data_IF_292812667445
#
_entry.id   IF_292812667445
#
_cell.length_a   1.000
_cell.length_b   1.000
_cell.length_c   1.000
_cell.angle_alpha   90.00
_cell.angle_beta   90.00
_cell.angle_gamma   90.00
#
_symmetry.space_group_name_H-M   'P 1'
#
loop_
_entity.id
_entity.type
_entity.pdbx_description
1 polymer ?
#
# COMPACT_ATOMS: atom_id res chain seq x y z
N UNK A 1 7.35 -3.39 2.14
CA UNK A 1 5.58 -4.28 1.74
C UNK A 1 6.05 -5.96 2.31
N UNK A 2 5.30 -6.44 3.67
CA UNK A 2 5.43 -7.85 3.58
C UNK A 2 5.04 -8.78 2.50
N UNK A 3 5.66 -10.10 2.50
CA UNK A 3 5.74 -10.95 1.51
C UNK A 3 4.14 -11.49 1.82
N UNK A 4 3.47 -12.70 1.09
CA UNK A 4 2.26 -13.51 1.57
C UNK A 4 2.52 -13.95 2.43
N UNK A 5 3.76 -14.84 2.18
CA UNK A 5 4.41 -15.68 2.96
C UNK A 5 4.81 -15.53 4.52
N UNK A 6 4.85 -14.23 4.68
CA UNK A 6 5.70 -13.49 6.09
C UNK A 6 3.77 -13.32 6.89
N UNK A 7 3.14 -12.89 6.36
CA UNK A 7 1.61 -12.81 6.46
C UNK A 7 0.92 -14.13 6.56
N UNK A 8 0.83 -14.63 5.92
CA UNK A 8 0.55 -15.83 6.42
C UNK A 8 1.28 -16.79 7.89
N UNK A 9 2.25 -16.88 7.96
CA UNK A 9 2.72 -17.45 9.30
C UNK A 9 2.89 -16.28 10.76
N UNK A 10 2.33 -15.26 10.17
CA UNK A 10 2.50 -14.25 11.52
C UNK A 10 0.45 -14.55 11.81
N UNK A 11 -0.13 -14.36 10.74
CA UNK A 11 -1.77 -14.88 11.31
C UNK A 11 -1.52 -16.00 11.83
N UNK A 12 -0.59 -17.37 11.48
CA UNK A 12 -1.06 -18.51 11.95
C UNK A 12 -0.17 -18.22 13.33
N UNK A 13 0.55 -17.50 13.80
CA UNK A 13 1.24 -17.62 14.77
C UNK A 13 0.13 -17.03 15.87
N UNK A 14 -0.74 -15.61 15.35
CA UNK A 14 -1.38 -14.75 15.99
C UNK A 14 -2.71 -16.00 16.18
N UNK A 15 -2.85 -17.06 15.95
CA UNK A 15 -4.02 -18.33 15.76
C UNK A 15 -3.57 -19.46 16.88
N UNK A 16 -2.28 -19.32 17.09
CA UNK A 16 -1.77 -20.23 18.15
C UNK A 16 -0.55 -21.29 17.37
N UNK A 17 -0.58 -21.27 16.05
CA UNK A 17 -0.13 -22.63 15.26
C UNK A 17 1.76 -21.96 15.08
N UNK A 18 2.32 -22.84 14.86
CA UNK A 18 3.83 -22.46 14.80
C UNK A 18 4.24 -21.94 13.46
N UNK A 19 3.68 -21.87 12.45
CA UNK A 19 3.80 -21.79 10.91
C UNK A 19 2.08 -21.43 10.42
N UNK A 20 2.13 -21.20 9.09
CA UNK A 20 1.51 -21.48 8.55
C UNK A 20 1.21 -22.85 7.58
N UNK A 21 1.98 -22.92 7.27
CA UNK A 21 2.25 -24.98 6.85
C UNK A 21 1.49 -25.76 8.00
N UNK A 22 2.15 -25.98 9.09
CA UNK A 22 1.55 -26.69 10.19
C UNK A 22 0.20 -26.10 10.54
N UNK A 23 -0.53 -25.28 10.15
CA UNK A 23 -2.16 -24.73 10.36
C UNK A 23 -2.67 -25.53 9.06
N UNK A 24 -1.93 -25.60 7.94
CA UNK A 24 -2.52 -25.96 6.60
C UNK A 24 -2.10 -27.74 6.76
N UNK A 25 -1.56 -28.29 7.32
CA UNK A 25 -1.04 -29.57 7.24
C UNK A 25 -2.62 -30.33 8.23
N UNK A 26 -2.64 -29.50 9.42
CA UNK A 26 -4.08 -29.87 9.93
C UNK A 26 -4.96 -29.97 9.57
N UNK A 27 -5.36 -28.41 8.94
CA UNK A 27 -6.83 -27.92 8.51
C UNK A 27 -6.77 -28.94 7.68
N UNK A 28 -6.36 -29.64 7.11
CA UNK A 28 -5.87 -30.40 5.73
C UNK A 28 -7.03 -31.84 5.96
N UNK A 29 -6.37 -32.47 7.18
CA UNK A 29 -7.16 -33.78 7.60
C UNK A 29 -8.41 -33.86 8.62
N UNK A 30 -8.99 -32.15 9.04
CA UNK A 30 -9.58 -32.16 10.07
C UNK A 30 -10.02 -30.93 9.82
N UNK A 31 -11.61 -30.76 9.74
CA UNK A 31 -12.13 -29.31 9.69
C UNK A 31 -11.98 -28.45 10.74
N UNK A 32 -11.10 -27.69 10.82
CA UNK A 32 -10.77 -26.65 11.73
C UNK A 32 -11.56 -25.48 11.25
N UNK A 33 -12.65 -25.22 12.10
CA UNK A 33 -13.78 -24.30 12.35
C UNK A 33 -13.19 -22.53 12.70
N UNK A 34 -11.95 -22.79 12.60
CA UNK A 34 -10.87 -21.41 12.38
C UNK A 34 -10.60 -21.25 11.30
N UNK A 35 -10.02 -22.03 10.19
CA UNK A 35 -9.44 -22.29 9.17
C UNK A 35 -10.29 -20.65 7.92
N UNK A 36 -11.49 -20.67 8.02
CA UNK A 36 -12.12 -19.47 7.31
C UNK A 36 -11.54 -18.01 8.23
N UNK A 37 -11.80 -17.80 9.30
CA UNK A 37 -11.29 -16.78 10.35
C UNK A 37 -9.51 -16.21 9.95
N UNK A 38 -8.88 -17.11 9.61
CA UNK A 38 -7.39 -17.46 9.12
C UNK A 38 -7.53 -16.58 7.82
N UNK A 39 -7.91 -17.75 7.45
CA UNK A 39 -7.58 -16.99 5.64
C UNK A 39 -8.26 -15.68 5.45
N UNK A 40 -9.52 -15.22 6.17
CA UNK A 40 -10.11 -13.96 5.99
C UNK A 40 -8.89 -13.20 6.74
N UNK A 41 -8.41 -13.44 7.78
CA UNK A 41 -7.15 -12.38 8.08
C UNK A 41 -6.06 -11.84 7.52
N UNK A 42 -5.35 -13.13 6.77
CA UNK A 42 -4.60 -12.94 5.57
C UNK A 42 -4.70 -12.07 4.74
N UNK A 43 -5.95 -12.79 4.26
CA UNK A 43 -6.34 -11.94 2.87
C UNK A 43 -6.98 -10.36 3.30
N UNK A 44 -7.35 -10.10 4.56
CA UNK A 44 -7.45 -7.87 5.00
C UNK A 44 -6.02 -8.38 4.96
N UNK A 45 -4.85 -8.57 5.92
CA UNK A 45 -3.67 -8.10 6.36
C UNK A 45 -2.61 -8.42 4.57
N UNK A 46 -2.81 -8.47 3.86
CA UNK A 46 -2.23 -8.44 2.53
C UNK A 46 -2.66 -7.59 1.71
N UNK A 47 -4.19 -7.15 1.90
CA UNK A 47 -4.93 -6.42 0.86
C UNK A 47 -4.25 -4.77 1.37
N UNK A 48 -4.13 -4.90 3.06
CA UNK A 48 -3.71 -3.46 3.43
C UNK A 48 -2.33 -2.93 2.71
N UNK A 49 -1.24 -4.10 2.69
CA UNK A 49 0.01 -4.36 2.27
C UNK A 49 -0.05 -3.97 1.07
N UNK A 50 -0.69 -4.49 -0.01
CA UNK A 50 -1.00 -4.12 -1.27
C UNK A 50 -1.47 -2.51 -1.49
N UNK A 51 -2.50 -2.17 -0.90
CA UNK A 51 -2.95 -0.96 -1.15
C UNK A 51 -2.33 -0.02 -0.84
N UNK A 52 -1.27 -0.01 0.85
CA UNK A 52 -0.36 1.01 1.14
C UNK A 52 0.63 1.17 0.44
N UNK A 53 1.56 0.13 -0.82
CA UNK A 53 2.10 -0.17 -1.46
C UNK A 53 1.88 1.20 -2.66
N UNK A 54 0.24 0.51 -3.50
CA UNK A 54 -0.22 1.29 -4.20
C UNK A 54 -0.31 2.83 -3.57
N UNK A 55 -0.47 3.14 -2.69
CA UNK A 55 -0.32 4.81 -2.49
C UNK A 55 0.95 5.22 -2.38
N UNK A 56 1.79 4.18 -1.96
CA UNK A 56 3.62 4.99 -2.04
C UNK A 56 3.92 5.32 -3.88
N UNK A 57 3.57 4.51 -4.69
CA UNK A 57 3.60 4.74 -5.86
C UNK A 57 2.75 5.63 -6.42
N UNK A 58 1.71 6.09 -5.96
CA UNK A 58 0.55 7.18 -6.16
C UNK A 58 1.31 8.11 -6.01
N UNK A 59 2.01 8.54 -4.62
CA UNK A 59 2.54 9.51 -4.26
C UNK A 59 3.68 9.80 -4.82
N UNK A 60 4.81 9.01 -5.19
CA UNK A 60 5.69 9.26 -5.93
C UNK A 60 5.71 9.60 -7.26
N UNK A 61 4.59 8.92 -8.19
CA UNK A 61 3.76 9.97 -9.73
C UNK A 61 3.53 11.01 -9.48
N UNK A 62 2.90 11.36 -8.13
CA UNK A 62 2.37 12.79 -7.98
C UNK A 62 3.38 13.68 -8.16
N UNK A 63 4.82 13.19 -7.21
CA UNK A 63 6.06 13.99 -7.02
C UNK A 63 6.08 14.55 -8.42
N UNK A 64 6.49 13.50 -9.24
CA UNK A 64 7.42 13.94 -10.28
C UNK A 64 6.56 15.03 -11.34
N UNK A 65 5.11 14.60 -11.30
CA UNK A 65 4.52 15.55 -12.48
C UNK A 65 4.51 17.28 -11.64
N UNK A 66 4.42 17.19 -10.15
CA UNK A 66 4.70 18.93 -9.92
C UNK A 66 6.41 19.15 -10.34
N UNK A 67 7.13 18.70 -10.45
CA UNK A 67 8.70 19.21 -10.65
C UNK A 67 8.70 20.13 -12.04
N UNK A 68 7.68 20.33 -12.81
CA UNK A 68 7.90 21.03 -13.79
C UNK A 68 8.04 22.55 -13.64
N UNK A 69 8.36 22.87 -12.66
CA UNK A 69 8.52 24.57 -12.78
C UNK A 69 10.15 24.65 -13.48
N UNK A 70 10.60 23.00 -14.35
CA UNK A 70 11.64 23.72 -15.69
C UNK A 70 11.36 24.00 -17.04
N UNK A 71 10.59 24.73 -16.79
CA UNK A 71 10.12 25.55 -18.41
C UNK A 71 11.21 26.39 -18.61
N UNK A 72 12.56 26.16 -18.85
CA UNK A 72 13.70 26.49 -19.58
C UNK A 72 13.22 27.22 -21.05
N UNK A 73 13.06 28.47 -20.68
CA UNK A 73 12.10 29.49 -21.99
C UNK A 73 13.48 29.79 -22.69
N UNK A 74 13.97 28.92 -23.77
CA UNK A 74 14.86 29.31 -24.45
C UNK A 74 14.63 30.74 -25.59
N UNK A 75 13.84 31.30 -25.25
CA UNK A 75 13.12 32.78 -25.93
C UNK A 75 13.16 34.02 -24.90
N UNK A 76 13.64 34.68 -25.34
CA UNK A 76 13.74 36.18 -24.69
C UNK A 76 11.84 36.90 -25.02
N UNK A 77 11.05 36.67 -23.90
CA UNK A 77 9.75 36.91 -24.01
C UNK A 77 9.82 38.11 -23.15
N UNK A 78 8.93 39.62 -23.83
CA UNK A 78 8.96 40.79 -22.90
C UNK A 78 7.77 40.78 -21.94
N UNK A 79 7.19 39.69 -21.61
CA UNK A 79 6.31 39.86 -20.20
C UNK A 79 6.11 38.17 -20.25
N UNK A 80 6.90 38.22 -18.86
CA UNK A 80 6.72 36.64 -17.95
C UNK A 80 5.39 37.01 -17.11
N UNK A 81 4.36 36.38 -17.24
CA UNK A 81 3.22 35.81 -16.44
C UNK A 81 3.80 34.94 -15.88
N UNK A 82 4.81 35.03 -14.72
CA UNK A 82 5.08 33.90 -13.49
C UNK A 82 4.33 34.15 -12.69
N UNK A 83 3.05 33.24 -12.63
CA UNK A 83 1.60 32.99 -11.37
C UNK A 83 1.93 31.55 -11.91
N UNK A 84 2.29 30.87 -11.31
CA UNK A 84 2.05 29.40 -11.72
C UNK A 84 1.70 29.18 -9.88
N UNK A 85 0.22 28.93 -9.37
CA UNK A 85 -0.08 28.52 -8.31
C UNK A 85 0.56 27.18 -8.49
N UNK A 86 2.02 27.08 -7.72
CA UNK A 86 2.50 25.72 -7.41
C UNK A 86 1.72 24.65 -6.27
N UNK A 87 0.81 24.39 -6.85
CA UNK A 87 0.07 23.23 -5.86
C UNK A 87 1.07 22.13 -5.67
N UNK A 88 1.47 22.28 -4.38
CA UNK A 88 2.21 21.21 -3.58
C UNK A 88 1.46 19.90 -3.49
N UNK A 89 1.84 19.07 -3.43
CA UNK A 89 0.89 17.82 -2.60
C UNK A 89 1.96 17.18 -1.68
N UNK A 90 1.23 17.28 -0.66
CA UNK A 90 2.04 16.24 0.91
C UNK A 90 2.30 14.78 0.46
N UNK A 91 3.27 14.23 0.08
CA UNK A 91 3.16 12.75 0.03
C UNK A 91 2.29 12.26 1.53
N UNK A 92 1.99 12.50 2.09
CA UNK A 92 1.64 12.17 3.53
C UNK A 92 -0.04 12.66 3.41
N UNK A 93 -0.23 13.42 2.46
CA UNK A 93 -2.09 13.80 1.99
C UNK A 93 -2.10 12.27 1.64
N UNK A 94 -1.90 11.51 0.32
CA UNK A 94 -1.55 10.31 -0.16
C UNK A 94 -1.29 9.01 0.43
N UNK A 95 -0.35 8.35 1.12
CA UNK A 95 0.30 7.71 1.38
C UNK A 95 -0.15 7.78 3.35
N UNK A 96 -1.13 8.23 3.59
CA UNK A 96 -2.09 8.20 4.73
C UNK A 96 -2.83 6.49 4.67
N UNK A 97 -2.37 6.16 5.89
CA UNK A 97 -3.79 4.71 5.91
C UNK A 97 -4.80 5.03 6.23
N UNK A 98 -5.59 5.52 6.71
CA UNK A 98 -7.08 6.23 7.12
C UNK A 98 -7.30 6.60 5.37
N UNK A 99 -6.56 6.25 4.18
CA UNK A 99 -7.45 6.31 2.94
C UNK A 99 -7.50 5.21 2.35
N UNK A 100 -7.21 4.31 2.86
CA UNK A 100 -7.66 2.81 2.79
C UNK A 100 -8.73 2.32 3.51
N UNK A 101 -9.53 1.91 2.83
CA UNK A 101 -11.06 1.35 3.26
C UNK A 101 -11.42 -0.16 2.86
N UNK A 102 -11.30 -0.99 3.86
CA UNK A 102 -11.37 -2.43 3.57
C UNK A 102 -13.10 -2.51 3.35
N UNK A 103 -13.42 -3.14 2.08
CA UNK A 103 -15.28 -3.32 1.99
C UNK A 103 -15.18 -4.73 2.81
#
# INVERSE_FOLDING_TARGET
>A
MKTLEQIKDEVAKDFGYESFEKFDDKSTFYYDHKTPKIIDEISKRYALEVAQASLEKAAENANIKYHDGHNKLYKAVKHVQIGADNIQIDKESITNHNNITLL
#
